data_IF_697090152199
#
_entry.id   IF_697090152199
#
_cell.length_a   1.000
_cell.length_b   1.000
_cell.length_c   1.000
_cell.angle_alpha   90.00
_cell.angle_beta   90.00
_cell.angle_gamma   90.00
#
_symmetry.space_group_name_H-M   'P 1'
#
loop_
_entity.id
_entity.type
_entity.pdbx_description
1 polymer ?
#
# COMPACT_ATOMS: atom_id res chain seq x y z
N UNK A 1 -13.70 -37.45 12.10
CA UNK A 1 -13.57 -36.07 11.93
C UNK A 1 -12.84 -34.92 11.26
N UNK A 2 -11.98 -35.20 10.66
CA UNK A 2 -10.82 -33.96 10.13
C UNK A 2 -11.30 -32.49 10.22
N UNK A 3 -10.79 -31.33 11.12
CA UNK A 3 -11.24 -30.19 11.01
C UNK A 3 -10.62 -29.61 10.27
N UNK A 4 -11.24 -29.04 8.71
CA UNK A 4 -10.36 -28.62 7.80
C UNK A 4 -9.96 -27.00 8.50
N UNK A 5 -8.96 -26.51 8.48
CA UNK A 5 -8.89 -25.07 9.08
C UNK A 5 -8.24 -24.01 7.61
N UNK A 6 -9.15 -23.20 7.01
CA UNK A 6 -8.63 -22.25 6.41
C UNK A 6 -7.84 -21.32 7.13
N UNK A 7 -6.39 -21.03 6.01
CA UNK A 7 -5.65 -19.84 6.65
C UNK A 7 -5.75 -18.63 5.75
N UNK A 8 -6.70 -17.78 6.35
CA UNK A 8 -7.09 -16.23 5.53
C UNK A 8 -5.93 -15.32 5.84
N UNK A 9 -5.31 -14.82 5.15
CA UNK A 9 -4.43 -13.58 5.15
C UNK A 9 -5.33 -12.54 5.25
N UNK A 10 -4.96 -11.51 6.29
CA UNK A 10 -5.93 -10.58 6.64
C UNK A 10 -5.41 -9.20 6.00
N UNK A 11 -6.27 -8.52 5.22
CA UNK A 11 -5.75 -7.43 4.41
C UNK A 11 -4.44 -6.50 4.97
N UNK A 12 -5.01 -6.73 6.74
CA UNK A 12 -3.46 -5.58 7.29
C UNK A 12 -2.21 -6.35 7.12
N UNK A 13 -2.50 -7.84 6.84
CA UNK A 13 -0.98 -8.63 6.73
C UNK A 13 -0.15 -7.73 5.27
N UNK A 14 -1.36 -8.00 4.02
CA UNK A 14 -1.05 -7.45 2.66
C UNK A 14 -0.77 -6.26 2.97
N UNK A 15 -1.08 -5.37 3.37
CA UNK A 15 -0.69 -4.03 3.26
C UNK A 15 0.68 -3.40 4.26
N UNK A 16 0.96 -4.23 5.03
CA UNK A 16 2.15 -4.39 5.75
C UNK A 16 3.51 -4.93 5.10
N UNK A 17 2.79 -6.19 4.57
CA UNK A 17 4.30 -6.70 3.05
C UNK A 17 4.11 -5.34 1.99
N UNK A 18 3.36 -5.17 1.66
CA UNK A 18 3.28 -4.22 0.70
C UNK A 18 3.96 -2.37 1.03
N UNK A 19 3.85 -2.61 2.07
CA UNK A 19 4.77 -1.17 2.61
C UNK A 19 6.05 -1.43 2.88
N UNK A 20 6.66 -2.84 3.43
CA UNK A 20 7.83 -2.76 3.63
C UNK A 20 8.60 -3.26 1.76
N UNK A 21 7.48 -3.99 1.10
CA UNK A 21 8.13 -3.96 -0.87
C UNK A 21 8.65 -2.72 -0.84
N UNK A 22 7.60 -1.87 -0.84
CA UNK A 22 8.05 0.02 -1.40
C UNK A 22 8.95 0.27 -0.78
N UNK A 23 8.86 0.35 0.19
CA UNK A 23 9.89 0.75 1.31
C UNK A 23 11.19 0.68 0.33
N UNK A 24 11.72 -0.71 0.45
CA UNK A 24 12.70 -1.54 -0.58
C UNK A 24 13.59 -1.43 -1.58
N UNK A 25 12.26 -0.39 -2.20
CA UNK A 25 12.77 -0.08 -3.42
C UNK A 25 13.72 1.29 -3.61
N UNK A 26 14.95 0.89 -4.42
CA UNK A 26 15.91 2.36 -4.66
C UNK A 26 14.77 3.82 -5.14
N UNK A 27 15.46 4.25 -4.65
CA UNK A 27 15.07 5.71 -5.05
C UNK A 27 13.63 6.41 -4.05
N UNK A 28 13.30 5.49 -3.61
CA UNK A 28 11.67 5.77 -2.53
C UNK A 28 12.63 6.34 -1.24
N UNK A 29 12.81 7.32 -1.07
CA UNK A 29 12.95 8.36 0.26
C UNK A 29 12.25 7.57 1.98
N UNK A 30 10.96 7.75 1.45
CA UNK A 30 10.43 7.32 2.75
C UNK A 30 8.76 6.99 2.44
N UNK A 31 8.04 6.37 2.98
CA UNK A 31 6.71 6.01 2.73
C UNK A 31 6.13 6.86 3.95
N UNK A 32 5.00 7.97 3.10
CA UNK A 32 4.07 8.99 3.71
C UNK A 32 2.79 8.60 3.72
N UNK A 33 2.41 8.57 5.25
CA UNK A 33 0.79 8.60 5.31
C UNK A 33 0.32 9.50 4.64
N UNK A 34 -0.06 9.27 3.33
CA UNK A 34 -0.55 10.60 2.41
C UNK A 34 -1.46 11.70 2.99
N UNK A 35 -1.72 12.34 2.51
CA UNK A 35 -2.77 14.08 3.31
C UNK A 35 -4.15 13.23 3.00
N UNK A 36 -4.51 12.00 2.06
CA UNK A 36 -5.80 10.95 2.32
C UNK A 36 -5.60 10.11 3.53
N UNK A 37 -4.62 9.90 3.87
CA UNK A 37 -4.26 9.00 5.39
C UNK A 37 -4.91 10.00 6.43
N UNK A 38 -4.22 11.11 6.55
CA UNK A 38 -4.62 12.30 7.25
C UNK A 38 -6.00 12.48 7.44
N UNK A 39 -6.70 12.86 6.19
CA UNK A 39 -8.16 13.02 6.32
C UNK A 39 -8.99 11.84 6.13
N UNK A 40 -8.82 10.96 5.85
CA UNK A 40 -9.63 9.25 6.05
C UNK A 40 -9.40 9.10 7.68
N UNK A 41 -8.11 9.15 8.46
CA UNK A 41 -7.76 9.27 9.53
C UNK A 41 -9.12 9.82 10.50
N UNK A 42 -9.53 11.27 10.15
CA UNK A 42 -10.35 11.55 10.37
C UNK A 42 -12.11 11.34 10.37
N UNK A 43 -12.04 10.63 8.86
CA UNK A 43 -13.38 10.49 8.16
C UNK A 43 -13.36 8.76 9.42
N UNK A 44 -12.50 8.41 9.50
CA UNK A 44 -12.61 7.08 10.16
C UNK A 44 -13.28 7.05 11.63
N UNK A 45 -12.71 8.39 12.36
CA UNK A 45 -13.43 8.19 13.66
C UNK A 45 -15.20 8.88 13.52
N UNK A 46 -15.26 9.42 12.27
CA UNK A 46 -16.79 9.79 11.57
C UNK A 46 -17.77 8.49 11.17
N UNK A 47 -16.71 7.69 10.77
CA UNK A 47 -17.58 6.53 9.37
C UNK A 47 -17.59 4.87 10.58
N UNK A 48 -16.75 4.92 11.63
CA UNK A 48 -17.01 3.80 13.11
C UNK A 48 -18.77 3.80 12.99
N UNK A 49 -19.18 5.24 12.97
CA UNK A 49 -20.67 4.69 13.21
C UNK A 49 -21.80 4.81 11.91
N UNK A 50 -20.64 4.35 11.22
CA UNK A 50 -21.85 4.20 9.61
C UNK A 50 -21.60 3.39 8.34
N UNK A 51 -20.44 2.88 7.59
CA UNK A 51 -20.46 2.22 6.94
C UNK A 51 -19.62 1.07 6.59
N UNK A 52 -19.40 0.01 6.62
CA UNK A 52 -18.28 -0.75 6.82
C UNK A 52 -17.64 -1.54 5.68
N UNK A 53 -16.96 -0.51 5.38
CA UNK A 53 -15.33 -0.77 4.64
C UNK A 53 -14.78 -0.66 4.79
N UNK A 54 -13.98 -1.54 5.71
CA UNK A 54 -12.43 -1.44 6.36
C UNK A 54 -11.51 -1.42 5.53
N UNK A 55 -10.47 -0.03 5.07
CA UNK A 55 -9.27 -0.21 4.78
C UNK A 55 -8.07 -0.57 5.79
N UNK A 56 -7.75 -1.08 5.66
CA UNK A 56 -6.24 -1.56 6.11
C UNK A 56 -4.97 -0.98 5.98
N UNK A 57 -4.53 -0.07 6.79
CA UNK A 57 -3.85 1.30 6.52
C UNK A 57 -2.39 0.59 7.68
N UNK A 58 -0.87 0.50 6.16
CA UNK A 58 0.11 0.15 7.15
C UNK A 58 0.76 1.69 6.65
N UNK A 59 2.06 2.20 7.28
CA UNK A 59 3.23 3.78 7.03
C UNK A 59 2.79 4.10 5.33
N UNK A 60 1.83 4.94 5.08
CA UNK A 60 1.89 5.39 3.60
C UNK A 60 0.95 4.25 2.63
N UNK A 61 0.39 3.24 2.89
CA UNK A 61 -0.19 2.16 2.07
C UNK A 61 -1.18 1.69 2.62
N UNK A 62 -2.41 1.60 1.83
CA UNK A 62 -3.54 1.24 1.89
C UNK A 62 -4.10 0.26 0.87
N UNK A 63 -4.63 -1.06 1.52
CA UNK A 63 -5.60 -2.38 0.94
C UNK A 63 -6.88 -1.53 0.67
N UNK A 64 -7.22 -2.23 0.03
CA UNK A 64 -8.80 -2.07 -0.16
C UNK A 64 -9.38 -3.34 -1.16
N UNK A 65 -10.39 -3.72 -1.17
CA UNK A 65 -11.14 -4.50 -1.82
C UNK A 65 -12.11 -3.86 -3.12
N UNK A 66 -12.00 -4.10 -4.33
CA UNK A 66 -12.74 -3.58 -5.57
C UNK A 66 -13.99 -3.88 -5.46
N UNK A 67 -15.01 -3.45 -6.15
CA UNK A 67 -16.42 -4.30 -5.65
C UNK A 67 -16.80 -5.42 -6.69
N UNK A 68 -15.92 -5.96 -7.57
CA UNK A 68 -15.37 -7.23 -8.08
C UNK A 68 -14.78 -8.16 -7.54
N UNK A 69 -14.25 -7.78 -5.93
CA UNK A 69 -13.48 -8.54 -5.38
C UNK A 69 -12.10 -8.55 -5.46
N UNK A 70 -11.12 -7.84 -6.52
CA UNK A 70 -10.00 -7.68 -6.57
C UNK A 70 -9.70 -7.03 -5.41
N UNK A 71 -8.12 -6.74 -5.59
CA UNK A 71 -6.96 -5.99 -4.08
C UNK A 71 -6.66 -5.03 -4.36
N UNK A 72 -6.74 -3.89 -4.39
CA UNK A 72 -6.49 -2.55 -4.46
C UNK A 72 -5.53 -2.38 -3.71
N UNK A 73 -4.07 -1.73 -4.16
CA UNK A 73 -3.21 -1.18 -3.42
C UNK A 73 -2.66 -0.01 -3.39
N UNK A 74 -3.10 0.94 -2.65
CA UNK A 74 -2.55 2.19 -2.77
C UNK A 74 -0.94 2.70 -1.95
N UNK A 75 -0.03 2.78 -2.27
CA UNK A 75 1.41 3.45 -2.02
C UNK A 75 1.43 5.04 -2.05
N UNK A 76 1.46 5.53 -1.54
CA UNK A 76 1.83 7.02 -0.87
C UNK A 76 3.39 7.31 -0.53
N UNK A 77 4.65 7.91 -1.24
CA UNK A 77 5.60 7.91 -0.90
C UNK A 77 6.23 9.23 -1.45
N UNK A 78 7.72 9.65 -1.02
CA UNK A 78 8.36 10.21 -1.63
C UNK A 78 9.64 10.03 -2.25
N UNK A 79 10.27 11.07 -3.06
CA UNK A 79 11.36 9.97 -3.69
C UNK A 79 12.43 11.05 -3.64
N UNK A 80 14.13 10.14 -3.58
CA UNK A 80 14.95 10.99 -3.08
C UNK A 80 15.12 11.51 -4.63
N UNK A 81 16.39 12.90 -4.67
CA UNK A 81 15.84 13.80 -5.71
C UNK A 81 16.75 13.57 -7.02
N UNK A 82 17.20 12.24 -7.17
CA UNK A 82 18.04 12.01 -8.24
C UNK A 82 17.12 10.92 -9.04
N UNK A 83 16.05 10.58 -8.61
CA UNK A 83 14.77 9.89 -9.01
C UNK A 83 13.69 10.08 -9.75
N UNK A 84 13.99 9.12 -10.73
CA UNK A 84 12.76 9.23 -11.98
C UNK A 84 11.43 9.05 -11.26
N UNK A 85 10.37 9.89 -11.38
CA UNK A 85 9.09 9.39 -10.82
C UNK A 85 8.46 8.14 -11.57
N UNK A 86 8.62 8.16 -13.15
CA UNK A 86 7.89 7.09 -13.87
C UNK A 86 9.13 5.55 -13.47
N UNK A 87 10.16 5.55 -13.17
CA UNK A 87 10.73 4.50 -13.13
C UNK A 87 10.75 3.99 -11.85
N UNK A 88 10.67 4.65 -10.73
CA UNK A 88 10.65 4.11 -9.42
C UNK A 88 9.15 4.03 -9.18
N UNK A 89 8.14 4.41 -9.42
CA UNK A 89 6.78 4.32 -9.67
C UNK A 89 6.31 2.77 -9.82
N UNK A 90 6.66 2.40 -11.10
CA UNK A 90 6.92 1.01 -12.33
C UNK A 90 7.60 0.40 -11.00
N UNK A 91 8.65 0.54 -10.80
CA UNK A 91 9.49 -0.27 -9.90
C UNK A 91 8.58 -0.78 -8.36
N UNK A 92 7.89 0.10 -7.69
CA UNK A 92 7.18 -0.29 -6.98
C UNK A 92 6.27 -0.99 -7.12
N UNK A 93 5.23 -0.86 -8.34
CA UNK A 93 4.32 -1.60 -8.40
C UNK A 93 4.37 -3.07 -8.76
N UNK A 94 5.79 -3.09 -8.72
CA UNK A 94 6.23 -4.53 -9.18
C UNK A 94 6.41 -5.53 -8.14
N UNK A 95 7.12 -4.27 -7.35
CA UNK A 95 8.10 -5.02 -6.21
C UNK A 95 7.00 -5.32 -5.28
N UNK A 96 5.59 -4.34 -5.15
CA UNK A 96 4.67 -4.69 -4.16
C UNK A 96 3.65 -5.98 -4.85
N UNK A 97 3.46 -6.16 -5.99
CA UNK A 97 2.70 -7.24 -7.34
C UNK A 97 3.32 -8.39 -6.36
N UNK A 98 4.86 -8.66 -6.85
CA UNK A 98 5.72 -9.71 -6.47
C UNK A 98 5.87 -10.25 -5.56
N UNK A 99 6.16 -9.77 -4.68
CA UNK A 99 6.45 -9.63 -3.01
C UNK A 99 5.04 -10.13 -2.14
N UNK A 100 3.99 -8.84 -2.74
CA UNK A 100 2.76 -9.72 -1.77
C UNK A 100 2.25 -10.99 -2.17
N UNK A 101 2.39 -11.21 -4.04
CA UNK A 101 2.29 -12.70 -3.97
C UNK A 101 3.47 -14.01 -3.92
N UNK A 102 4.37 -13.57 -3.35
CA UNK A 102 5.54 -14.60 -3.15
C UNK A 102 5.09 -14.89 -1.51
N UNK A 103 4.95 -13.63 -0.50
CA UNK A 103 4.84 -14.05 0.57
C UNK A 103 3.52 -14.34 1.20
N UNK A 104 2.34 -14.16 0.57
CA UNK A 104 1.07 -14.23 1.20
C UNK A 104 0.20 -15.15 0.12
N UNK A 105 0.81 -15.66 -0.86
CA UNK A 105 0.08 -16.20 -1.92
C UNK A 105 -1.27 -15.42 -2.57
N UNK A 106 -1.65 -14.02 -2.06
CA UNK A 106 -2.58 -12.90 -2.50
C UNK A 106 -2.40 -12.52 -4.13
N UNK A 107 -3.18 -12.22 -5.15
CA UNK A 107 -2.81 -11.67 -6.08
C UNK A 107 -3.21 -10.29 -6.02
N UNK A 108 -2.27 -9.06 -6.72
CA UNK A 108 -3.26 -7.47 -6.44
C UNK A 108 -3.40 -7.07 -7.69
N UNK A 109 -4.61 -6.84 -7.71
CA UNK A 109 -4.66 -6.59 -9.04
C UNK A 109 -4.49 -5.08 -9.60
N UNK A 110 -4.44 -4.38 -8.81
CA UNK A 110 -3.77 -2.92 -9.72
C UNK A 110 -2.91 -2.34 -7.84
N UNK A 111 -1.87 -1.84 -8.34
CA UNK A 111 -0.93 -0.76 -7.24
C UNK A 111 -0.67 0.65 -8.23
N UNK A 112 -1.82 1.31 -7.59
CA UNK A 112 -1.26 3.03 -8.01
C UNK A 112 -0.87 3.48 -6.74
N UNK A 113 0.45 4.62 -7.41
CA UNK A 113 1.47 5.42 -6.69
C UNK A 113 1.20 6.75 -6.69
N UNK A 114 1.10 7.55 -5.65
CA UNK A 114 1.30 8.59 -5.20
C UNK A 114 2.22 9.08 -4.88
N UNK A 115 3.30 9.86 -5.38
CA UNK A 115 4.25 10.97 -5.10
C UNK A 115 4.25 12.49 -4.77
N UNK A 116 4.42 12.05 -3.29
CA UNK A 116 4.04 13.40 -1.97
C UNK A 116 5.07 14.75 -2.93
N UNK A 117 6.42 14.35 -2.54
CA UNK A 117 7.23 14.75 -2.62
C UNK A 117 8.65 14.35 -3.58
N UNK A 118 9.51 15.15 -3.45
CA UNK A 118 10.57 14.64 -3.68
C UNK A 118 11.76 15.32 -3.10
N UNK A 119 12.49 14.67 -2.48
CA UNK A 119 13.64 15.55 -1.65
C UNK A 119 14.75 16.34 -2.49
N UNK A 120 15.31 17.58 -2.13
CA UNK A 120 15.90 18.47 -2.49
C UNK A 120 17.10 17.96 -3.10
N UNK A 121 17.86 18.47 -3.60
CA UNK A 121 19.20 17.51 -4.22
C UNK A 121 20.07 18.76 -3.42
N UNK A 122 21.36 17.82 -3.67
CA UNK A 122 22.44 18.89 -3.13
C UNK A 122 23.08 19.74 -4.51
N UNK A 123 23.09 21.15 -4.15
CA UNK A 123 23.11 22.54 -4.60
C UNK A 123 24.44 22.45 -5.44
#
# INVERSE_FOLDING_TARGET
MTVDAELVVSDAVVAAVAARAAASVPGVARLEPGLRGLVVGWARLGKQLLVGQESAASEGVRVQRTATGGLAVQVDLSLGAESRAATVGAAVQRAVIDTVREQTGVTVDEVSVTILDIEPGAL
#
